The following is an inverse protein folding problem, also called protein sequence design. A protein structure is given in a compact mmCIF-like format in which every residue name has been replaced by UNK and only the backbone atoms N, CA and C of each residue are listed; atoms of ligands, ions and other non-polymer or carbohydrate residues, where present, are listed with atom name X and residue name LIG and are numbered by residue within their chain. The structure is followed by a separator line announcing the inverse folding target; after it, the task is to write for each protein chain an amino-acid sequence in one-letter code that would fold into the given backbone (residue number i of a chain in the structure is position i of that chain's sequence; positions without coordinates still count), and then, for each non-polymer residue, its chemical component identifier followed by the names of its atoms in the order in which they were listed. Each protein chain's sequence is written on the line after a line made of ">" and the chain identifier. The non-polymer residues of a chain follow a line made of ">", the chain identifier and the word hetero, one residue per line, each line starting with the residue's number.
data_IF_892441603763
#
_entry.id   IF_892441603763
#
_cell.length_a   1.000
_cell.length_b   1.000
_cell.length_c   1.000
_cell.angle_alpha   90.00
_cell.angle_beta   90.00
_cell.angle_gamma   90.00
#
_symmetry.space_group_name_H-M   'P 1'
#
loop_
_entity.id
_entity.type
_entity.pdbx_description
1 polymer ?
#
# COMPACT_ATOMS: atom_id res chain seq x y z
N UNK A 1 53.83 -31.77 -18.03
CA UNK A 1 53.15 -31.83 -16.94
C UNK A 1 51.65 -31.53 -17.00
N UNK A 2 50.69 -32.55 -17.15
CA UNK A 2 49.25 -32.09 -17.27
C UNK A 2 48.01 -33.03 -17.70
N UNK A 3 48.55 -33.91 -18.48
CA UNK A 3 47.61 -35.73 -18.75
C UNK A 3 47.24 -36.42 -17.54
N UNK A 4 47.53 -36.06 -16.21
CA UNK A 4 46.75 -37.05 -15.38
C UNK A 4 45.83 -36.48 -14.65
N UNK A 5 44.95 -35.61 -14.86
CA UNK A 5 43.70 -35.39 -14.20
C UNK A 5 42.59 -35.84 -14.50
N UNK A 6 42.28 -36.38 -15.63
CA UNK A 6 40.68 -37.21 -16.43
C UNK A 6 40.50 -38.51 -15.94
N UNK A 7 41.62 -39.48 -15.31
CA UNK A 7 41.47 -40.71 -15.47
C UNK A 7 40.46 -41.16 -14.04
N UNK A 8 40.73 -40.15 -13.05
CA UNK A 8 40.47 -40.54 -11.62
C UNK A 8 38.78 -39.89 -11.13
N UNK A 9 37.93 -39.37 -12.14
CA UNK A 9 36.57 -39.20 -11.80
C UNK A 9 35.85 -40.26 -12.71
N UNK A 10 35.69 -41.15 -13.49
CA UNK A 10 35.30 -42.17 -14.21
C UNK A 10 35.14 -43.86 -13.59
N UNK A 11 36.19 -43.52 -12.45
CA UNK A 11 35.64 -45.04 -11.40
C UNK A 11 34.58 -44.88 -10.14
N UNK A 12 33.95 -43.37 -9.71
CA UNK A 12 33.62 -43.04 -8.56
C UNK A 12 31.77 -43.49 -8.93
N UNK A 13 31.45 -43.69 -10.18
CA UNK A 13 30.21 -43.74 -10.64
C UNK A 13 29.64 -44.73 -11.01
N UNK A 14 30.82 -45.87 -10.49
CA UNK A 14 29.43 -47.42 -11.13
C UNK A 14 29.05 -48.26 -9.67
N UNK A 15 28.93 -47.96 -8.58
CA UNK A 15 28.72 -48.65 -7.15
C UNK A 15 27.81 -48.08 -6.78
N UNK A 16 26.82 -46.77 -7.40
CA UNK A 16 25.84 -46.54 -6.41
C UNK A 16 23.79 -47.27 -7.26
N UNK A 17 24.02 -48.51 -8.01
CA UNK A 17 23.18 -49.07 -8.26
C UNK A 17 22.88 -50.40 -7.28
N UNK A 18 22.30 -50.72 -6.20
CA UNK A 18 21.82 -51.17 -5.69
C UNK A 18 21.67 -51.09 -4.25
N UNK A 19 20.34 -50.70 -4.10
CA UNK A 19 19.61 -50.60 -2.96
C UNK A 19 18.36 -50.44 -2.96
N UNK A 20 17.53 -51.73 -2.34
CA UNK A 20 16.55 -52.59 -2.67
C UNK A 20 15.28 -51.32 -1.89
N UNK A 21 14.21 -50.51 -2.95
CA UNK A 21 13.83 -49.92 -2.29
C UNK A 21 12.27 -50.74 -1.82
N UNK A 22 12.55 -50.17 -0.02
CA UNK A 22 11.63 -50.52 0.97
C UNK A 22 10.01 -49.72 0.03
N UNK A 23 9.07 -50.79 0.16
CA UNK A 23 7.56 -50.42 -0.33
C UNK A 23 6.91 -49.92 0.65
N UNK A 24 6.81 -48.94 0.51
CA UNK A 24 5.93 -47.73 1.55
C UNK A 24 4.59 -48.20 0.70
N UNK A 25 3.66 -49.49 1.84
CA UNK A 25 2.17 -49.59 1.88
C UNK A 25 1.63 -48.15 1.61
N UNK A 26 0.55 -48.07 1.20
CA UNK A 26 -0.64 -46.76 1.35
C UNK A 26 -1.78 -47.75 1.64
N UNK A 27 -1.71 -47.60 2.85
CA UNK A 27 -2.93 -47.41 3.72
C UNK A 27 -3.56 -46.65 4.43
N UNK A 28 -4.42 -45.60 3.70
CA UNK A 28 -5.42 -44.82 3.96
C UNK A 28 -6.65 -45.43 4.49
N UNK A 29 -7.33 -45.11 5.43
CA UNK A 29 -8.64 -46.04 6.34
C UNK A 29 -8.35 -46.91 6.94
N UNK A 30 -8.09 -46.84 8.03
CA UNK A 30 -8.47 -47.83 9.24
C UNK A 30 -9.64 -47.18 10.39
N UNK A 31 -10.57 -47.53 10.51
CA UNK A 31 -11.30 -47.13 11.56
C UNK A 31 -11.07 -47.66 13.17
N UNK A 32 -11.96 -46.82 14.01
CA UNK A 32 -10.98 -46.61 15.33
C UNK A 32 -10.99 -47.75 15.82
N UNK A 33 -11.39 -49.15 15.87
CA UNK A 33 -11.01 -50.42 16.39
C UNK A 33 -9.99 -50.84 16.05
N UNK A 34 -9.65 -50.77 14.53
CA UNK A 34 -8.14 -51.45 14.10
C UNK A 34 -7.03 -50.36 14.80
N UNK A 35 -7.02 -49.75 14.93
CA UNK A 35 -5.92 -48.43 15.58
C UNK A 35 -5.17 -49.46 17.14
N UNK A 36 -6.88 -49.39 17.93
CA UNK A 36 -6.16 -49.69 19.43
C UNK A 36 -5.86 -51.25 19.60
N UNK A 37 -6.27 -52.31 18.11
CA UNK A 37 -5.49 -54.23 17.89
C UNK A 37 -3.55 -53.74 17.57
N UNK A 38 -3.76 -52.41 16.94
CA UNK A 38 -2.29 -52.47 16.14
C UNK A 38 -1.40 -51.96 17.44
N UNK A 39 -2.06 -50.93 18.30
CA UNK A 39 -0.99 -50.61 19.41
C UNK A 39 -0.54 -51.40 20.74
N UNK A 40 -1.76 -52.55 20.80
CA UNK A 40 -1.07 -53.94 21.60
C UNK A 40 -0.48 -54.37 20.91
N UNK A 41 -0.12 -54.96 19.33
CA UNK A 41 0.90 -55.63 18.70
C UNK A 41 2.28 -55.00 18.53
N UNK A 42 1.56 -53.38 18.28
CA UNK A 42 2.99 -52.73 18.23
C UNK A 42 4.49 -52.11 19.53
N UNK A 43 3.55 -52.37 20.62
CA UNK A 43 4.25 -51.91 21.67
C UNK A 43 3.97 -52.65 23.04
N UNK A 44 3.76 -54.43 23.47
CA UNK A 44 2.93 -54.96 24.03
C UNK A 44 3.50 -54.68 25.85
N UNK A 45 4.41 -54.57 25.65
CA UNK A 45 5.30 -54.06 27.44
C UNK A 45 4.84 -52.73 27.59
N UNK A 46 4.65 -52.00 27.27
CA UNK A 46 4.29 -50.54 27.28
C UNK A 46 2.59 -50.09 27.75
N UNK A 47 2.07 -50.78 26.78
CA UNK A 47 0.74 -51.41 26.72
C UNK A 47 -0.07 -51.62 27.98
N UNK A 48 1.08 -53.06 28.13
CA UNK A 48 0.69 -53.42 29.72
C UNK A 48 1.10 -52.79 31.12
N UNK A 49 1.99 -51.74 30.95
CA UNK A 49 2.52 -50.43 31.77
C UNK A 49 1.33 -49.54 32.16
N UNK A 50 0.73 -49.28 31.11
CA UNK A 50 -0.26 -48.01 31.42
C UNK A 50 -1.18 -48.81 31.53
N UNK A 51 -1.88 -49.93 31.29
CA UNK A 51 -3.17 -50.73 31.93
C UNK A 51 -3.07 -50.86 33.43
N UNK A 52 -1.56 -50.90 34.17
CA UNK A 52 -1.38 -50.66 35.62
C UNK A 52 -1.18 -49.63 36.10
N UNK A 53 -1.26 -48.38 35.32
CA UNK A 53 -1.62 -47.01 35.32
C UNK A 53 -3.20 -46.62 35.29
N UNK A 54 -4.06 -47.73 34.75
CA UNK A 54 -5.32 -47.44 35.10
C UNK A 54 -6.31 -46.78 33.65
N UNK A 55 -4.74 -47.22 32.51
CA UNK A 55 -5.26 -46.55 31.12
C UNK A 55 -6.63 -47.40 30.56
N UNK A 56 -7.28 -47.38 30.09
CA UNK A 56 -8.48 -48.22 29.86
C UNK A 56 -8.81 -47.96 28.28
N UNK A 57 -8.98 -49.16 27.38
CA UNK A 57 -9.24 -48.92 25.82
C UNK A 57 -10.19 -48.06 25.31
N UNK A 58 -9.44 -46.86 24.55
CA UNK A 58 -10.35 -45.86 24.30
C UNK A 58 -11.15 -44.34 25.41
N UNK A 59 -10.25 -44.76 26.53
CA UNK A 59 -10.16 -43.43 27.08
C UNK A 59 -8.53 -42.82 26.72
N UNK A 60 -9.24 -41.10 26.81
CA UNK A 60 -7.33 -40.42 27.06
C UNK A 60 -7.15 -40.07 27.97
N UNK A 61 -5.83 -39.27 27.71
CA UNK A 61 -5.27 -39.45 29.27
C UNK A 61 -5.42 -38.33 29.90
N UNK A 62 -5.14 -38.18 31.14
CA UNK A 62 -5.49 -36.93 31.69
C UNK A 62 -6.88 -36.96 32.23
N UNK A 63 -7.36 -35.35 33.20
CA UNK A 63 -8.67 -35.59 34.01
C UNK A 63 -9.59 -34.62 32.57
N UNK A 64 -9.05 -34.76 31.24
CA UNK A 64 -9.81 -33.75 30.40
C UNK A 64 -10.11 -34.87 29.27
N UNK A 65 -11.70 -34.80 29.16
CA UNK A 65 -12.80 -35.66 28.25
C UNK A 65 -12.35 -35.23 27.13
N UNK A 66 -11.36 -34.25 26.35
CA UNK A 66 -11.42 -33.27 25.04
C UNK A 66 -9.68 -33.86 25.01
N UNK A 67 -9.17 -34.74 25.72
CA UNK A 67 -7.42 -34.59 25.15
C UNK A 67 -7.34 -35.66 23.82
N UNK A 68 -6.32 -35.45 23.46
CA UNK A 68 -6.14 -36.06 21.85
C UNK A 68 -6.19 -37.66 22.11
N UNK A 69 -7.03 -38.29 20.97
CA UNK A 69 -6.43 -39.78 20.94
C UNK A 69 -5.72 -40.27 20.05
N UNK A 70 -5.41 -39.44 19.40
CA UNK A 70 -4.06 -39.73 18.23
C UNK A 70 -2.97 -39.53 18.44
N UNK A 71 -1.61 -39.45 18.06
CA UNK A 71 -0.07 -38.72 18.55
C UNK A 71 -0.45 -37.57 16.99
N UNK A 72 -0.39 -36.11 17.49
CA UNK A 72 -0.41 -35.19 16.60
C UNK A 72 0.92 -35.63 14.91
N UNK A 73 0.21 -35.70 13.81
CA UNK A 73 1.84 -36.24 13.08
C UNK A 73 1.94 -34.70 12.70
N UNK A 74 3.84 -35.12 12.49
CA UNK A 74 4.64 -33.88 12.34
C UNK A 74 4.50 -33.99 10.94
N UNK A 75 4.18 -33.00 9.90
CA UNK A 75 4.75 -33.07 8.38
C UNK A 75 6.37 -32.91 8.15
N UNK A 76 7.19 -33.53 8.42
CA UNK A 76 8.41 -33.51 8.20
C UNK A 76 8.56 -32.68 6.87
N UNK A 77 9.71 -31.87 6.86
CA UNK A 77 9.52 -31.21 5.39
C UNK A 77 10.84 -31.22 4.52
N UNK A 78 11.19 -31.81 3.63
CA UNK A 78 12.07 -33.11 3.28
C UNK A 78 13.05 -32.08 2.41
N UNK A 79 12.90 -30.60 2.24
CA UNK A 79 13.62 -29.76 1.72
C UNK A 79 13.55 -27.87 2.20
N UNK A 80 14.78 -27.39 2.54
CA UNK A 80 14.66 -26.51 2.15
C UNK A 80 13.75 -25.23 1.71
N UNK A 81 12.41 -25.19 2.00
CA UNK A 81 11.62 -24.47 1.35
C UNK A 81 10.91 -23.27 1.88
N UNK A 82 10.53 -22.47 1.88
CA UNK A 82 10.36 -21.31 2.89
C UNK A 82 8.80 -21.89 3.32
N UNK A 83 8.55 -21.12 4.35
CA UNK A 83 7.32 -21.48 5.33
C UNK A 83 6.11 -21.02 4.73
N UNK A 84 5.96 -20.36 3.77
CA UNK A 84 4.98 -20.17 2.51
C UNK A 84 4.68 -20.90 1.43
N UNK A 85 5.93 -21.32 1.08
CA UNK A 85 5.49 -21.85 -0.35
C UNK A 85 4.60 -23.00 0.31
N UNK A 86 3.31 -23.49 0.26
CA UNK A 86 2.62 -24.40 0.05
C UNK A 86 2.83 -24.78 -1.29
N UNK A 87 2.56 -25.96 -1.68
CA UNK A 87 2.56 -26.96 -2.97
C UNK A 87 1.87 -25.96 -4.16
N UNK A 88 2.61 -25.89 -5.13
CA UNK A 88 1.87 -25.03 -6.41
C UNK A 88 0.55 -25.58 -6.74
N UNK A 89 -0.49 -25.15 -6.09
CA UNK A 89 -2.16 -25.21 -6.68
C UNK A 89 -1.77 -25.07 -8.34
N UNK A 90 -2.37 -26.00 -8.63
CA UNK A 90 -1.89 -25.80 -9.57
C UNK A 90 -3.15 -25.33 -10.65
N UNK A 91 -2.57 -24.41 -10.67
CA UNK A 91 -3.03 -22.73 -11.48
C UNK A 91 -3.21 -23.29 -12.86
N UNK A 92 -4.56 -23.28 -13.04
CA UNK A 92 -4.66 -23.40 -14.33
C UNK A 92 -4.69 -22.41 -15.15
N UNK A 93 -4.41 -22.21 -16.83
CA UNK A 93 -4.13 -21.14 -17.68
C UNK A 93 -4.93 -19.83 -17.44
N UNK A 94 -5.81 -20.06 -17.41
CA UNK A 94 -7.32 -19.65 -16.89
C UNK A 94 -7.02 -18.76 -15.77
N UNK A 95 -6.70 -19.29 -15.01
CA UNK A 95 -5.98 -18.51 -13.40
C UNK A 95 -5.13 -17.75 -13.12
N UNK A 96 -4.27 -18.06 -14.18
CA UNK A 96 -3.16 -17.10 -14.38
C UNK A 96 -3.49 -15.86 -15.26
N UNK A 97 -4.29 -16.22 -16.52
CA UNK A 97 -4.69 -15.36 -17.10
C UNK A 97 -5.25 -14.26 -16.54
N UNK A 98 -6.63 -14.62 -15.32
CA UNK A 98 -7.27 -14.15 -14.45
C UNK A 98 -6.24 -12.78 -13.83
N UNK A 99 -5.56 -13.57 -13.56
CA UNK A 99 -4.27 -12.70 -12.20
C UNK A 99 -3.78 -11.67 -13.14
N UNK A 100 -3.08 -11.92 -14.23
CA UNK A 100 -2.72 -10.68 -14.84
C UNK A 100 -3.42 -9.38 -15.11
N UNK A 101 -4.79 -10.22 -15.39
CA UNK A 101 -5.89 -9.12 -16.13
C UNK A 101 -6.62 -7.90 -14.46
N UNK A 102 -6.42 -8.89 -13.52
CA UNK A 102 -6.37 -8.03 -12.16
C UNK A 102 -5.19 -7.41 -11.94
N UNK A 103 -3.59 -7.95 -12.27
CA UNK A 103 -3.08 -7.10 -11.85
C UNK A 103 -2.53 -5.70 -13.12
N UNK A 104 -3.22 -6.02 -14.23
CA UNK A 104 -3.15 -4.66 -15.03
C UNK A 104 -3.83 -3.59 -15.03
N UNK A 105 -5.12 -4.33 -14.00
CA UNK A 105 -6.51 -3.44 -14.17
C UNK A 105 -6.23 -2.51 -12.72
N UNK A 106 -5.46 -3.27 -11.49
CA UNK A 106 -4.57 -2.44 -10.43
C UNK A 106 -3.84 -2.04 -10.64
N UNK A 107 -2.61 -1.97 -11.67
CA UNK A 107 -1.78 -0.91 -11.89
C UNK A 107 -2.52 0.44 -12.60
N UNK A 108 -3.47 0.31 -13.28
CA UNK A 108 -4.30 1.27 -14.46
C UNK A 108 -5.18 1.66 -13.77
N UNK A 109 -5.45 1.37 -12.47
CA UNK A 109 -6.45 2.22 -11.40
C UNK A 109 -5.68 3.13 -10.48
N UNK A 110 -4.57 3.01 -10.00
CA UNK A 110 -3.52 2.98 -9.84
C UNK A 110 -2.79 4.56 -10.05
N UNK A 111 -2.58 4.11 -11.43
CA UNK A 111 -2.31 5.40 -12.15
C UNK A 111 -3.15 6.24 -12.43
N UNK A 112 -4.15 6.09 -12.73
CA UNK A 112 -5.68 6.55 -13.12
C UNK A 112 -5.95 7.97 -11.46
N UNK A 113 -5.68 6.79 -10.59
CA UNK A 113 -5.89 7.67 -9.00
C UNK A 113 -4.79 8.82 -9.09
N UNK A 114 -3.31 8.54 -9.03
CA UNK A 114 -3.10 9.85 -9.40
C UNK A 114 -2.84 10.31 -10.04
N UNK A 115 -3.02 10.27 -11.41
CA UNK A 115 -3.50 11.74 -12.34
C UNK A 115 -4.68 12.53 -11.52
N UNK A 116 -5.75 11.58 -11.26
CA UNK A 116 -6.79 12.33 -10.56
C UNK A 116 -6.30 13.33 -9.14
N UNK A 117 -5.32 12.54 -8.52
CA UNK A 117 -4.91 13.68 -7.18
C UNK A 117 -4.27 14.62 -7.33
N UNK A 118 -3.33 14.75 -8.76
CA UNK A 118 -2.68 15.55 -8.90
C UNK A 118 -3.95 16.62 -9.73
N UNK A 119 -4.97 16.43 -10.15
CA UNK A 119 -5.88 16.87 -10.54
C UNK A 119 -6.74 17.88 -9.60
N UNK A 120 -7.11 17.16 -8.65
CA UNK A 120 -8.02 17.66 -7.57
C UNK A 120 -6.57 18.75 -6.95
N UNK A 121 -5.51 18.33 -6.22
CA UNK A 121 -4.47 19.69 -6.08
C UNK A 121 -4.63 20.79 -6.69
N UNK A 122 -4.22 20.63 -7.80
CA UNK A 122 -4.35 21.73 -8.44
C UNK A 122 -5.35 22.29 -8.69
N UNK A 123 -6.74 21.68 -8.54
CA UNK A 123 -8.31 22.22 -8.40
C UNK A 123 -8.18 23.02 -7.28
N UNK A 124 -7.77 22.57 -6.24
CA UNK A 124 -7.69 23.18 -4.73
C UNK A 124 -7.34 24.40 -4.84
N UNK A 125 -6.25 24.37 -5.23
CA UNK A 125 -5.27 25.29 -5.50
C UNK A 125 -5.78 26.48 -6.43
N UNK A 126 -6.61 26.29 -7.55
CA UNK A 126 -7.18 27.44 -7.92
C UNK A 126 -8.48 27.91 -7.50
N UNK A 127 -9.00 27.16 -6.96
CA UNK A 127 -10.49 27.57 -5.93
C UNK A 127 -9.82 28.42 -4.82
N UNK A 128 -8.59 28.15 -4.54
CA UNK A 128 -8.35 29.02 -3.64
C UNK A 128 -7.76 30.55 -3.43
N UNK A 129 -7.21 30.29 -4.84
CA UNK A 129 -6.65 31.54 -5.31
C UNK A 129 -7.64 32.29 -5.74
N UNK A 130 -9.01 31.77 -6.36
CA UNK A 130 -9.89 32.70 -7.16
C UNK A 130 -10.81 32.80 -5.67
N UNK A 131 -11.04 32.33 -4.83
CA UNK A 131 -11.90 32.37 -3.70
C UNK A 131 -11.32 33.39 -2.74
N UNK A 132 -10.07 33.95 -3.00
CA UNK A 132 -9.40 35.20 -1.83
C UNK A 132 -8.72 34.45 -0.58
N UNK A 133 -9.11 33.60 -0.44
CA UNK A 133 -8.68 32.28 0.35
C UNK A 133 -7.07 32.76 1.03
N UNK A 134 -6.58 32.90 -0.17
CA UNK A 134 -5.22 33.05 -0.21
C UNK A 134 -4.51 34.04 0.37
N UNK A 135 -5.16 34.97 0.05
CA UNK A 135 -5.34 36.82 1.01
C UNK A 135 -5.04 36.59 2.49
N UNK A 136 -6.35 35.52 2.91
CA UNK A 136 -6.51 35.62 4.65
C UNK A 136 -5.94 34.39 5.37
N UNK A 137 -5.30 33.77 4.38
CA UNK A 137 -4.36 32.36 4.85
C UNK A 137 -2.96 32.87 5.78
N UNK A 138 -3.16 32.77 7.07
CA UNK A 138 -1.86 32.55 7.88
C UNK A 138 -1.12 31.71 8.25
N UNK A 139 0.06 31.16 8.38
CA UNK A 139 0.45 30.24 9.05
C UNK A 139 0.46 29.59 9.94
N UNK A 140 -0.29 28.91 10.02
CA UNK A 140 -0.61 28.32 11.54
C UNK A 140 -2.06 28.51 11.82
N UNK A 141 -2.58 28.95 11.11
CA UNK A 141 -4.65 28.90 11.38
C UNK A 141 -5.12 27.47 11.15
N UNK A 142 -6.00 27.91 11.88
CA UNK A 142 -6.88 26.29 11.88
C UNK A 142 -7.43 26.23 10.33
N UNK A 143 -7.27 25.06 10.13
CA UNK A 143 -7.61 24.61 8.70
C UNK A 143 -9.39 24.69 8.22
N UNK A 144 -9.85 24.39 9.49
CA UNK A 144 -11.36 24.37 9.45
C UNK A 144 -11.81 25.86 9.12
N UNK A 145 -11.32 26.65 9.38
CA UNK A 145 -11.85 28.86 8.97
C UNK A 145 -12.01 28.62 7.31
N UNK A 146 -11.11 27.69 6.71
CA UNK A 146 -11.21 27.46 5.02
C UNK A 146 -12.70 26.03 4.71
N UNK A 147 -13.19 26.40 3.44
CA UNK A 147 -13.99 25.72 2.56
C UNK A 147 -13.16 24.06 2.64
N UNK A 148 -14.45 23.35 2.89
CA UNK A 148 -14.08 21.70 3.29
C UNK A 148 -13.19 20.95 2.11
N UNK A 149 -13.79 21.68 1.26
CA UNK A 149 -13.42 21.17 -0.23
C UNK A 149 -11.76 21.68 -0.21
N UNK A 150 -10.79 22.33 0.00
CA UNK A 150 -9.73 22.94 0.13
C UNK A 150 -8.82 22.74 1.58
N UNK A 151 -9.64 22.39 2.41
CA UNK A 151 -8.81 22.30 3.34
C UNK A 151 -7.38 21.05 4.00
N UNK A 152 -7.68 20.51 3.19
CA UNK A 152 -6.72 19.49 2.67
C UNK A 152 -5.52 20.25 2.43
N UNK A 153 -5.85 21.14 1.27
CA UNK A 153 -4.34 22.04 0.91
C UNK A 153 -3.77 23.06 1.68
N UNK A 154 -4.84 23.72 2.81
CA UNK A 154 -4.43 24.27 3.69
C UNK A 154 -3.25 22.97 4.89
N UNK A 155 -3.60 22.34 4.97
CA UNK A 155 -3.48 21.28 6.21
C UNK A 155 -1.99 20.86 5.15
N UNK A 156 -1.50 20.83 3.62
CA UNK A 156 -0.92 20.40 3.17
C UNK A 156 0.35 21.57 3.31
N UNK A 157 -0.26 23.06 3.32
CA UNK A 157 0.34 24.35 3.23
C UNK A 157 1.41 24.31 4.80
N UNK A 158 0.48 24.55 5.85
CA UNK A 158 1.08 24.51 7.10
C UNK A 158 2.37 23.08 7.02
N UNK A 159 2.01 22.02 7.09
CA UNK A 159 2.73 21.06 7.08
C UNK A 159 4.51 21.31 5.99
N UNK A 160 4.08 21.62 5.00
CA UNK A 160 5.46 22.11 4.20
C UNK A 160 6.29 23.32 5.19
N UNK A 161 4.96 24.27 5.69
CA UNK A 161 6.25 25.58 6.21
C UNK A 161 6.71 24.97 7.47
N UNK A 162 5.88 23.78 7.89
CA UNK A 162 6.81 23.17 9.26
C UNK A 162 7.86 22.61 8.83
N UNK A 163 7.81 21.80 7.81
CA UNK A 163 9.35 21.01 7.55
C UNK A 163 10.44 21.88 6.69
N UNK A 164 10.46 23.28 6.31
CA UNK A 164 10.75 24.06 5.77
C UNK A 164 11.80 25.06 7.02
N UNK A 165 10.92 25.28 7.83
CA UNK A 165 11.56 25.96 9.21
C UNK A 165 12.33 24.69 10.28
N UNK A 166 12.08 23.15 9.97
CA UNK A 166 12.90 21.78 10.60
C UNK A 166 14.18 21.87 9.92
N UNK A 167 13.93 22.18 8.55
CA UNK A 167 15.23 21.96 7.86
C UNK A 167 16.40 23.14 7.85
N UNK A 168 16.02 24.46 8.59
CA UNK A 168 16.77 25.49 8.42
C UNK A 168 17.55 25.64 9.91
N UNK A 169 17.05 24.28 10.74
CA UNK A 169 17.84 24.56 12.13
C UNK A 169 18.91 23.25 12.19
N UNK A 170 19.12 22.89 10.97
CA UNK A 170 20.82 21.75 10.56
C UNK A 170 21.92 22.29 9.54
N UNK A 171 21.78 23.85 9.26
CA UNK A 171 22.69 24.00 8.76
C UNK A 171 23.31 25.79 9.23
N UNK A 172 24.17 25.97 10.68
CA UNK A 172 24.70 26.68 11.45
C UNK A 172 25.84 26.06 10.68
N UNK A 173 27.10 26.51 10.23
CA UNK A 173 28.09 25.86 10.14
C UNK A 173 29.02 25.37 8.78
N UNK A 174 28.97 26.20 7.52
CA UNK A 174 30.05 26.32 6.74
C UNK A 174 30.31 27.89 5.96
N UNK A 175 31.42 28.97 6.41
CA UNK A 175 31.53 29.94 5.43
C UNK A 175 32.06 29.37 4.14
N UNK A 176 31.75 29.94 3.54
CA UNK A 176 32.77 30.40 2.33
C UNK A 176 32.42 31.53 1.33
N UNK A 177 33.20 32.35 0.65
CA UNK A 177 33.03 33.47 0.10
C UNK A 177 31.93 34.07 -1.13
N UNK A 178 31.93 35.14 -0.85
CA UNK A 178 31.05 36.45 -1.78
C UNK A 178 32.52 35.96 -2.80
N UNK A 179 31.91 35.63 -4.08
CA UNK A 179 32.58 36.95 -5.41
C UNK A 179 31.53 37.59 -5.87
N UNK A 180 31.48 38.63 -6.24
CA UNK A 180 30.88 39.95 -6.75
C UNK A 180 31.40 39.73 -8.03
N UNK A 181 30.51 39.85 -9.38
CA UNK A 181 31.23 40.49 -10.84
C UNK A 181 29.81 41.20 -10.57
N UNK A 182 30.45 43.16 -10.77
CA UNK A 182 29.68 44.24 -11.28
C UNK A 182 28.81 43.95 -12.36
N UNK A 183 27.50 44.48 -12.47
CA UNK A 183 26.90 45.64 -13.09
C UNK A 183 27.14 45.97 -14.39
N UNK A 184 26.16 46.75 -15.09
CA UNK A 184 26.40 47.57 -15.85
C UNK A 184 25.03 46.92 -17.17
N UNK A 185 24.42 46.66 -17.86
CA UNK A 185 23.19 48.26 -18.06
C UNK A 185 21.63 48.02 -17.26
N UNK A 186 20.90 48.56 -16.95
CA UNK A 186 19.75 48.96 -17.10
C UNK A 186 19.25 48.79 -18.29
N UNK A 187 17.45 48.86 -17.96
CA UNK A 187 16.14 49.12 -16.70
C UNK A 187 14.97 49.06 -17.89
N UNK A 188 14.05 48.75 -16.92
CA UNK A 188 13.51 49.51 -16.11
C UNK A 188 12.01 48.49 -15.20
N UNK A 189 11.64 48.16 -14.23
CA UNK A 189 10.51 48.10 -13.25
C UNK A 189 9.88 47.57 -13.26
N UNK A 190 9.27 46.50 -12.77
CA UNK A 190 8.21 46.34 -11.80
C UNK A 190 8.24 45.04 -10.87
N UNK A 191 7.98 45.47 -9.55
CA UNK A 191 7.99 44.13 -8.84
C UNK A 191 7.16 43.57 -9.23
N UNK A 192 7.22 41.95 -8.67
CA UNK A 192 6.35 40.97 -8.56
C UNK A 192 6.90 39.51 -8.02
N UNK A 193 7.59 39.17 -7.00
CA UNK A 193 8.37 37.57 -6.26
C UNK A 193 7.46 36.31 -6.41
N UNK A 194 6.80 36.06 -7.90
CA UNK A 194 6.48 34.66 -7.62
C UNK A 194 6.73 33.96 -8.69
N UNK A 195 7.85 33.61 -9.20
CA UNK A 195 7.99 32.41 -10.28
C UNK A 195 9.13 31.37 -9.01
N UNK A 196 8.93 30.26 -8.25
CA UNK A 196 9.51 29.02 -8.85
C UNK A 196 8.45 28.24 -8.09
N UNK A 197 7.67 27.66 -8.99
CA UNK A 197 7.33 26.05 -8.61
C UNK A 197 7.09 25.48 -10.18
N UNK A 198 8.42 24.60 -10.46
CA UNK A 198 7.85 23.39 -10.96
C UNK A 198 8.61 22.84 -10.31
N UNK A 199 8.09 21.97 -9.45
CA UNK A 199 8.17 20.45 -9.44
C UNK A 199 6.57 20.04 -8.76
N UNK A 200 6.04 18.85 -8.95
CA UNK A 200 5.27 18.32 -8.47
C UNK A 200 5.37 17.16 -7.28
N UNK A 201 5.46 17.25 -6.20
CA UNK A 201 5.76 15.90 -5.33
C UNK A 201 4.58 15.02 -5.34
N UNK A 202 4.96 13.92 -5.45
CA UNK A 202 5.09 12.50 -5.22
C UNK A 202 3.90 12.28 -4.05
N UNK A 203 2.84 11.37 -4.29
CA UNK A 203 2.02 11.05 -3.08
C UNK A 203 2.09 11.19 -1.73
N UNK A 204 2.04 11.52 -0.64
CA UNK A 204 2.30 11.80 0.97
C UNK A 204 1.19 10.90 1.12
N UNK A 205 1.08 9.44 1.44
CA UNK A 205 0.61 8.96 2.85
C UNK A 205 0.64 9.26 4.05
N UNK A 206 -0.50 10.09 4.37
CA UNK A 206 -0.48 10.57 6.19
C UNK A 206 -1.06 9.59 7.08
N UNK A 207 -0.12 9.52 7.84
CA UNK A 207 0.04 8.77 8.66
C UNK A 207 -0.49 9.75 10.46
N UNK A 208 -1.64 9.36 11.01
CA UNK A 208 -1.91 10.85 12.03
C UNK A 208 -1.39 9.81 13.51
N UNK A 209 -0.40 10.48 13.72
CA UNK A 209 0.42 10.41 14.80
C UNK A 209 0.79 10.97 15.21
N UNK A 210 0.77 12.03 15.59
CA UNK A 210 1.20 13.80 16.39
C UNK A 210 0.19 13.71 17.07
N UNK A 211 -0.04 13.49 18.28
CA UNK A 211 -1.07 13.91 19.65
C UNK A 211 -0.58 15.01 20.19
N UNK A 212 -1.62 16.16 19.88
CA UNK A 212 -1.45 17.58 20.47
C UNK A 212 -3.17 17.51 20.81
N UNK A 213 -3.55 17.57 21.89
CA UNK A 213 -4.55 17.18 23.05
C UNK A 213 -5.97 18.05 22.61
N UNK A 214 -6.42 18.68 21.45
CA UNK A 214 -7.24 19.40 21.18
C UNK A 214 -7.58 19.64 19.70
N UNK A 215 -7.14 18.78 18.92
CA UNK A 215 -7.86 18.22 17.44
C UNK A 215 -9.10 17.95 17.66
N UNK A 216 -10.24 18.59 17.78
CA UNK A 216 -11.17 18.15 17.48
C UNK A 216 -11.21 17.31 15.84
N UNK A 217 -11.87 16.17 15.94
CA UNK A 217 -12.00 15.80 14.60
C UNK A 217 -12.64 16.45 13.79
N UNK A 218 -12.00 16.48 12.34
CA UNK A 218 -12.84 17.41 11.77
C UNK A 218 -13.17 16.35 10.56
N UNK A 219 -14.66 15.83 11.42
CA UNK A 219 -15.38 14.92 10.59
C UNK A 219 -16.34 15.07 9.20
N UNK A 220 -16.13 16.86 8.96
CA UNK A 220 -16.89 16.97 7.37
C UNK A 220 -15.56 16.54 6.45
N UNK A 221 -14.03 17.23 6.86
CA UNK A 221 -13.51 16.44 5.92
C UNK A 221 -12.90 15.28 6.31
N UNK A 222 -12.92 14.38 6.85
CA UNK A 222 -13.47 12.72 6.69
C UNK A 222 -14.41 12.55 5.95
N UNK A 223 -15.51 13.39 5.75
CA UNK A 223 -16.66 12.72 4.94
C UNK A 223 -16.34 12.99 3.59
N UNK A 224 -15.29 13.82 3.14
CA UNK A 224 -15.11 14.04 1.85
C UNK A 224 -14.05 13.38 1.15
N UNK A 225 -13.07 12.70 2.47
CA UNK A 225 -12.01 12.08 2.06
C UNK A 225 -12.38 10.61 1.94
N UNK A 226 -14.00 9.99 2.36
CA UNK A 226 -14.30 8.76 2.13
C UNK A 226 -14.98 8.71 0.86
N UNK A 227 -15.03 10.14 -0.23
CA UNK A 227 -15.88 10.08 -1.49
C UNK A 227 -14.78 9.37 -2.77
N UNK A 228 -15.38 9.00 -3.69
CA UNK A 228 -13.77 9.05 -4.73
C UNK A 228 -13.12 9.96 -5.21
N UNK A 229 -11.87 10.60 -5.63
CA UNK A 229 -11.54 11.41 -5.84
C UNK A 229 -12.17 12.32 -6.93
N UNK A 230 -12.68 12.04 -8.10
CA UNK A 230 -13.57 11.63 -9.42
C UNK A 230 -14.52 13.05 -8.53
N UNK A 231 -15.31 12.01 -7.76
CA UNK A 231 -16.92 12.84 -6.69
C UNK A 231 -15.79 14.44 -6.09
N UNK A 232 -15.05 14.30 -5.84
CA UNK A 232 -14.78 15.39 -5.35
C UNK A 232 -14.15 16.72 -6.01
N UNK A 233 -13.51 15.76 -7.15
CA UNK A 233 -13.14 16.78 -8.63
C UNK A 233 -14.95 17.83 -8.76
N UNK A 234 -15.63 16.20 -9.28
CA UNK A 234 -16.62 17.42 -9.32
C UNK A 234 -17.73 18.28 -8.73
N UNK A 235 -17.83 17.52 -7.17
CA UNK A 235 -18.39 18.74 -6.70
C UNK A 235 -17.04 20.32 -6.46
N UNK A 236 -16.02 20.15 -6.51
CA UNK A 236 -15.68 20.61 -6.62
C UNK A 236 -15.30 22.61 -7.93
N UNK A 237 -15.45 21.22 -9.03
CA UNK A 237 -15.78 22.50 -9.94
C UNK A 237 -17.32 22.72 -10.55
N UNK A 238 -18.20 21.80 -9.73
CA UNK A 238 -19.45 22.68 -9.74
C UNK A 238 -19.65 23.77 -8.98
N UNK A 239 -18.73 23.94 -7.87
CA UNK A 239 -18.80 24.98 -6.93
C UNK A 239 -17.50 26.04 -7.51
N UNK A 240 -16.95 25.90 -7.94
CA UNK A 240 -16.21 27.38 -9.15
C UNK A 240 -16.90 27.74 -9.94
N UNK A 241 -17.57 26.86 -10.83
CA UNK A 241 -18.88 27.41 -11.58
C UNK A 241 -19.92 27.82 -11.24
N UNK A 242 -20.73 27.83 -9.82
CA UNK A 242 -21.58 28.57 -9.50
C UNK A 242 -21.02 29.59 -8.91
N UNK A 243 -20.13 29.68 -8.30
CA UNK A 243 -19.82 31.33 -7.31
C UNK A 243 -18.73 32.17 -8.34
N UNK A 244 -18.27 31.12 -9.30
CA UNK A 244 -17.03 32.44 -10.02
C UNK A 244 -17.00 32.21 -11.36
N UNK A 245 -18.28 31.48 -11.78
CA UNK A 245 -18.29 30.84 -13.54
C UNK A 245 -17.13 30.50 -14.38
N UNK A 246 -16.30 29.60 -13.29
CA UNK A 246 -15.00 29.23 -13.84
C UNK A 246 -15.45 27.72 -13.91
N UNK A 247 -14.85 27.21 -15.15
CA UNK A 247 -14.62 25.85 -15.95
C UNK A 247 -13.19 25.67 -15.72
N UNK A 248 -12.76 24.42 -14.79
CA UNK A 248 -11.48 24.01 -14.58
C UNK A 248 -10.89 23.20 -15.89
N UNK A 249 -12.19 22.45 -16.36
CA UNK A 249 -11.62 22.12 -17.56
C UNK A 249 -11.48 23.03 -19.04
N UNK A 250 -12.11 23.56 -18.93
CA UNK A 250 -11.79 24.46 -19.95
C UNK A 250 -11.02 25.33 -19.75
N UNK A 251 -11.19 25.76 -18.42
CA UNK A 251 -9.51 26.72 -17.75
C UNK A 251 -10.16 28.32 -17.94
N UNK A 252 -11.04 28.77 -18.03
CA UNK A 252 -11.54 29.84 -18.63
C UNK A 252 -12.80 30.33 -17.72
N UNK A 253 -12.90 31.71 -17.32
CA UNK A 253 -13.60 32.21 -16.22
C UNK A 253 -14.78 33.05 -17.87
N UNK A 254 -16.07 32.55 -17.36
CA UNK A 254 -16.87 33.23 -17.96
C UNK A 254 -17.49 34.48 -17.37
N UNK A 255 -18.07 35.24 -17.87
CA UNK A 255 -19.11 36.50 -17.58
C UNK A 255 -20.10 36.24 -16.51
N UNK A 256 -21.20 35.01 -16.96
CA UNK A 256 -22.59 34.55 -15.75
C UNK A 256 -23.05 33.30 -16.30
N UNK A 257 -23.66 32.95 -15.53
CA UNK A 257 -23.99 31.84 -15.80
C UNK A 257 -24.79 31.83 -17.51
N UNK A 258 -25.11 32.32 -18.06
CA UNK A 258 -25.49 31.75 -18.99
C UNK A 258 -25.08 31.46 -20.16
N UNK A 259 -23.71 32.76 -19.63
CA UNK A 259 -22.65 32.75 -21.13
C UNK A 259 -21.77 31.38 -21.03
N UNK A 260 -21.36 30.86 -19.38
CA UNK A 260 -21.48 28.93 -19.12
C UNK A 260 -21.96 28.15 -19.27
N UNK A 261 -22.82 27.98 -19.63
CA UNK A 261 -23.92 27.45 -20.23
C UNK A 261 -24.05 26.97 -21.23
N UNK A 262 -23.77 28.11 -22.65
CA UNK A 262 -23.86 28.36 -24.00
C UNK A 262 -22.10 27.49 -24.32
N UNK A 263 -21.49 28.55 -23.49
CA UNK A 263 -20.13 27.69 -24.09
C UNK A 263 -19.40 26.90 -23.45
N UNK A 264 -19.69 26.12 -22.77
CA UNK A 264 -18.75 25.00 -21.82
C UNK A 264 -19.92 23.97 -22.05
N UNK A 265 -18.44 22.53 -22.85
CA UNK A 265 -19.39 21.43 -23.06
C UNK A 265 -19.92 20.88 -22.10
N UNK A 266 -19.60 20.85 -20.78
CA UNK A 266 -19.88 19.99 -19.79
C UNK A 266 -19.45 20.18 -18.63
N UNK A 267 -19.60 19.58 -17.47
CA UNK A 267 -19.29 20.00 -15.78
C UNK A 267 -18.09 18.79 -15.83
N UNK A 268 -17.88 17.42 -16.43
CA UNK A 268 -17.21 16.40 -16.30
C UNK A 268 -15.93 16.90 -17.12
N UNK A 269 -15.07 15.67 -16.72
CA UNK A 269 -13.35 15.98 -17.77
C UNK A 269 -14.02 15.36 -19.14
N UNK A 270 -14.64 14.29 -19.12
CA UNK A 270 -15.14 13.11 -20.43
C UNK A 270 -15.60 14.48 -21.46
N UNK A 271 -16.63 15.49 -20.68
CA UNK A 271 -17.07 16.35 -21.79
C UNK A 271 -16.28 17.66 -22.98
N UNK A 272 -14.77 17.57 -22.15
CA UNK A 272 -14.08 18.19 -22.54
C UNK A 272 -13.02 17.54 -23.45
N UNK A 273 -12.83 15.89 -23.92
CA UNK A 273 -11.75 15.60 -24.42
C UNK A 273 -11.98 15.92 -26.01
#
# INVERSE_FOLDING_TARGET
>A
MGENRRKRNREDSADEKNIPRRKRSKTDSTDDETANTALRSAVPKGYKMMEKMGYKEGETLGKNANALKEPIKVKMRSKKQGIRTSKPITRTANDIQATEQEFRERESEKKKNKRLERVWYRMQKTAFEMTGDSELYNPGEDPRDFNVLWRSYVILLNDKLRENSSSDSGNTGAKDEVKLVSEDELASSSADKTKAIKDAPAVIEYDTTVVDDDIIEDGELAALRELSIEKRITKLNILLRSEKYYCFFCGVRYKDEADLYEHCPGTNEEDHE
#
